data_IF_683550953698
#
_entry.id   IF_683550953698
#
_cell.length_a   1.000
_cell.length_b   1.000
_cell.length_c   1.000
_cell.angle_alpha   90.00
_cell.angle_beta   90.00
_cell.angle_gamma   90.00
#
_symmetry.space_group_name_H-M   'P 1'
#
loop_
_entity.id
_entity.type
_entity.pdbx_description
1 polymer ?
#
# COMPACT_ATOMS: atom_id res chain seq x y z
N UNK A 1 -8.33 38.52 -1.58
CA UNK A 1 -9.24 37.88 -2.63
C UNK A 1 -8.55 36.55 -3.36
N UNK A 2 -7.42 37.19 -3.41
CA UNK A 2 -6.63 35.64 -4.48
C UNK A 2 -6.12 34.30 -4.02
N UNK A 3 -6.17 34.45 -2.33
CA UNK A 3 -6.08 33.00 -1.57
C UNK A 3 -7.43 31.75 -1.72
N UNK A 4 -8.52 32.71 -1.40
CA UNK A 4 -9.85 32.39 -1.91
C UNK A 4 -9.97 31.47 -3.06
N UNK A 5 -9.65 32.03 -4.11
CA UNK A 5 -9.59 31.37 -5.19
C UNK A 5 -8.76 30.19 -5.45
N UNK A 6 -7.45 30.06 -5.27
CA UNK A 6 -6.12 29.00 -5.30
C UNK A 6 -6.99 27.82 -3.92
N UNK A 7 -7.68 27.91 -3.32
CA UNK A 7 -8.06 26.93 -2.81
C UNK A 7 -9.13 25.99 -2.40
N UNK A 8 -10.06 26.74 -3.51
CA UNK A 8 -11.10 25.55 -3.69
C UNK A 8 -10.99 24.52 -4.75
N UNK A 9 -10.20 24.77 -5.96
CA UNK A 9 -9.48 23.03 -6.37
C UNK A 9 -9.13 22.18 -5.18
N UNK A 10 -8.46 22.86 -4.26
CA UNK A 10 -7.68 21.93 -3.06
C UNK A 10 -8.55 21.08 -2.15
N UNK A 11 -9.74 21.79 -2.10
CA UNK A 11 -10.14 21.43 -0.45
C UNK A 11 -11.21 20.37 -0.43
N UNK A 12 -11.62 19.77 -1.75
CA UNK A 12 -12.02 18.23 -1.71
C UNK A 12 -11.11 17.21 -1.40
N UNK A 13 -9.67 17.27 -1.92
CA UNK A 13 -8.92 16.66 -1.64
C UNK A 13 -8.39 16.91 -0.24
N UNK A 14 -8.40 17.71 0.17
CA UNK A 14 -7.91 17.89 1.94
C UNK A 14 -9.08 17.19 2.60
N UNK A 15 -10.62 17.52 2.24
CA UNK A 15 -11.67 16.86 3.28
C UNK A 15 -11.73 15.31 2.89
N UNK A 16 -11.08 14.92 1.25
CA UNK A 16 -10.58 13.07 1.25
C UNK A 16 -10.43 12.84 2.16
N UNK A 17 -8.78 13.18 2.71
CA UNK A 17 -7.70 13.25 3.64
C UNK A 17 -8.02 12.30 5.11
N UNK A 18 -9.01 14.24 5.31
CA UNK A 18 -9.86 14.10 6.56
C UNK A 18 -10.55 12.81 6.72
N UNK A 19 -11.55 12.90 5.99
CA UNK A 19 -12.74 11.64 6.19
C UNK A 19 -12.13 10.46 6.16
N UNK A 20 -11.28 10.03 5.38
CA UNK A 20 -10.19 8.54 5.28
C UNK A 20 -9.79 8.27 6.60
N UNK A 21 -8.92 9.36 7.35
CA UNK A 21 -8.02 9.62 8.56
C UNK A 21 -9.69 9.09 9.46
N UNK A 22 -10.73 9.78 9.82
CA UNK A 22 -10.87 9.38 10.42
C UNK A 22 -12.12 8.12 10.58
N UNK A 23 -12.29 7.84 9.08
CA UNK A 23 -13.20 6.28 8.95
C UNK A 23 -12.14 5.47 9.23
N UNK A 24 -11.05 5.54 8.79
CA UNK A 24 -9.85 4.45 9.42
C UNK A 24 -9.79 4.59 10.93
N UNK A 25 -9.81 5.10 11.76
CA UNK A 25 -9.27 5.75 12.87
C UNK A 25 -10.93 5.39 13.80
N UNK A 26 -11.74 4.95 13.29
CA UNK A 26 -13.70 4.91 13.44
C UNK A 26 -13.77 3.55 13.45
N UNK A 27 -13.23 2.94 12.09
CA UNK A 27 -13.30 1.52 12.06
C UNK A 27 -12.34 0.91 12.88
N UNK A 28 -11.04 1.37 13.23
CA UNK A 28 -10.14 0.69 14.43
C UNK A 28 -9.73 1.20 15.16
N UNK A 29 -10.91 2.25 16.05
CA UNK A 29 -11.06 2.69 17.40
C UNK A 29 -9.93 2.41 18.97
N UNK A 30 -10.13 0.57 18.80
CA UNK A 30 -9.57 0.12 19.19
C UNK A 30 -7.79 0.24 19.81
N UNK A 31 -7.75 0.64 18.52
CA UNK A 31 -5.54 1.38 18.10
C UNK A 31 -5.75 2.02 19.25
N UNK A 32 -6.95 3.25 19.26
CA UNK A 32 -6.40 4.93 20.21
C UNK A 32 -6.30 4.46 21.80
N UNK A 33 -6.63 3.09 22.65
CA UNK A 33 -6.68 2.49 23.42
C UNK A 33 -5.36 1.51 24.01
N UNK A 34 -4.76 1.75 22.72
CA UNK A 34 -3.19 1.40 22.17
C UNK A 34 -3.46 -0.58 21.89
N UNK A 35 -4.71 -1.00 21.81
CA UNK A 35 -5.05 -2.37 21.33
C UNK A 35 -3.99 -2.86 20.09
N UNK A 36 -3.81 -4.14 19.67
CA UNK A 36 -3.19 -4.44 18.35
C UNK A 36 -3.97 -5.21 18.28
N UNK A 37 -4.01 -5.33 16.40
CA UNK A 37 -4.57 -6.12 15.20
C UNK A 37 -3.92 -7.72 15.93
N UNK A 38 -4.04 -8.78 16.68
CA UNK A 38 -3.52 -10.40 16.42
C UNK A 38 -4.45 -10.93 15.60
N UNK A 39 -3.09 -11.44 14.68
CA UNK A 39 -3.40 -11.90 13.91
C UNK A 39 -2.47 -13.13 14.03
N UNK A 40 -2.56 -14.65 13.59
CA UNK A 40 -2.01 -15.43 13.38
C UNK A 40 -0.90 -15.43 12.41
N UNK A 41 -1.00 -15.25 11.35
CA UNK A 41 0.42 -15.19 10.16
C UNK A 41 1.10 -14.21 11.00
N UNK A 42 0.45 -12.87 11.68
CA UNK A 42 1.59 -12.13 12.10
C UNK A 42 2.31 -12.62 13.07
N UNK A 43 2.10 -13.77 14.04
CA UNK A 43 3.14 -14.43 15.35
C UNK A 43 3.52 -15.13 14.75
N UNK A 44 3.05 -16.18 13.54
CA UNK A 44 4.41 -17.23 13.00
C UNK A 44 5.23 -16.32 12.44
N UNK A 45 5.02 -15.22 11.72
CA UNK A 45 6.15 -14.28 10.73
C UNK A 45 7.04 -13.92 11.95
N UNK A 46 6.49 -13.50 13.16
CA UNK A 46 7.58 -12.99 14.32
C UNK A 46 8.36 -14.60 15.15
N UNK A 47 7.73 -15.04 14.89
CA UNK A 47 8.41 -16.32 15.55
C UNK A 47 9.61 -16.60 14.19
N UNK A 48 9.14 -17.45 13.28
CA UNK A 48 10.37 -17.12 12.36
C UNK A 48 11.23 -16.57 12.07
N UNK A 49 11.24 -15.55 12.22
CA UNK A 49 12.27 -14.09 12.14
C UNK A 49 13.26 -14.22 13.06
N UNK A 50 13.14 -14.66 14.27
CA UNK A 50 13.43 -14.30 15.48
C UNK A 50 15.33 -14.83 15.64
N UNK A 51 15.30 -16.25 14.89
CA UNK A 51 16.62 -16.39 14.69
C UNK A 51 17.16 -15.04 13.44
N UNK A 52 16.39 -14.75 12.55
CA UNK A 52 17.18 -13.36 12.26
C UNK A 52 17.79 -11.89 12.74
N UNK A 53 16.48 -12.68 13.33
CA UNK A 53 16.91 -11.07 14.73
C UNK A 53 18.06 -11.24 15.90
N UNK A 54 18.29 -12.35 16.43
CA UNK A 54 19.36 -12.50 17.11
C UNK A 54 19.98 -12.40 16.81
N UNK A 55 20.67 -13.07 15.43
CA UNK A 55 21.84 -13.22 14.31
C UNK A 55 22.15 -11.56 14.28
N UNK A 56 21.07 -10.49 13.96
CA UNK A 56 21.69 -9.66 13.85
C UNK A 56 21.96 -8.63 14.98
N UNK A 57 21.48 -8.75 16.44
CA UNK A 57 21.80 -8.36 17.49
C UNK A 57 23.32 -9.10 18.01
N UNK A 58 23.54 -10.13 17.85
CA UNK A 58 24.37 -10.80 17.92
C UNK A 58 26.08 -9.98 17.04
N UNK A 59 25.50 -9.94 15.75
CA UNK A 59 26.67 -9.78 14.69
C UNK A 59 26.98 -8.10 14.47
N UNK A 60 25.86 -7.48 14.63
CA UNK A 60 25.29 -6.50 13.51
C UNK A 60 25.10 -6.52 12.44
N UNK A 61 24.70 -7.51 11.78
CA UNK A 61 25.14 -8.33 10.15
C UNK A 61 23.61 -8.27 9.80
N UNK A 62 23.30 -8.46 8.61
CA UNK A 62 21.90 -8.94 7.85
C UNK A 62 22.56 -10.52 7.79
N UNK A 63 21.92 -11.55 7.86
CA UNK A 63 21.93 -13.01 7.59
C UNK A 63 20.95 -13.10 6.57
N UNK A 64 22.27 -14.11 5.87
CA UNK A 64 21.35 -14.30 4.22
C UNK A 64 20.65 -15.48 4.07
N UNK A 65 20.41 -16.25 5.23
CA UNK A 65 19.83 -17.45 5.09
C UNK A 65 19.50 -17.83 6.66
N UNK A 66 18.63 -18.46 6.90
CA UNK A 66 17.96 -19.12 8.28
C UNK A 66 17.50 -20.62 8.05
N UNK A 67 17.63 -21.27 9.34
CA UNK A 67 17.05 -22.83 9.04
C UNK A 67 15.94 -22.12 9.81
N UNK A 68 15.40 -21.64 10.47
CA UNK A 68 13.84 -21.95 11.32
C UNK A 68 12.87 -21.95 10.57
N UNK A 69 12.39 -22.30 8.96
CA UNK A 69 11.51 -22.65 8.82
C UNK A 69 11.83 -23.50 7.45
N UNK A 70 11.34 -24.61 7.03
CA UNK A 70 11.72 -25.12 5.36
C UNK A 70 13.39 -26.09 5.78
N UNK A 71 13.59 -26.61 6.63
CA UNK A 71 15.08 -27.29 6.82
C UNK A 71 15.79 -26.13 6.01
N UNK A 72 15.86 -24.88 6.04
CA UNK A 72 16.35 -23.43 5.60
C UNK A 72 16.06 -22.60 4.38
N UNK A 73 16.02 -21.72 4.38
CA UNK A 73 15.63 -20.56 3.01
C UNK A 73 15.98 -19.14 3.07
N UNK A 74 16.02 -18.28 2.21
CA UNK A 74 16.97 -17.22 2.08
C UNK A 74 15.93 -16.18 3.07
N UNK A 75 17.09 -15.47 4.56
CA UNK A 75 16.71 -14.57 4.84
C UNK A 75 15.68 -13.18 4.52
N UNK A 76 16.36 -13.02 3.51
CA UNK A 76 15.10 -11.75 2.28
C UNK A 76 13.82 -12.14 2.26
N UNK A 77 13.46 -13.26 2.36
CA UNK A 77 12.01 -13.48 1.59
C UNK A 77 11.07 -13.58 3.35
N UNK A 78 11.95 -13.16 4.62
CA UNK A 78 11.18 -13.20 5.90
C UNK A 78 11.51 -12.14 6.50
N UNK A 79 12.59 -11.98 6.76
CA UNK A 79 12.72 -10.06 7.74
C UNK A 79 14.48 -10.33 6.85
N UNK A 80 14.55 -9.06 6.07
CA UNK A 80 15.99 -8.32 5.91
C UNK A 80 15.75 -6.87 5.91
N UNK A 81 16.83 -6.29 6.04
CA UNK A 81 16.72 -4.55 6.49
C UNK A 81 17.36 -4.31 5.87
N UNK A 82 17.54 -3.29 4.47
CA UNK A 82 18.46 -2.42 3.60
C UNK A 82 18.36 -1.49 3.90
N UNK A 83 19.69 -0.90 4.64
CA UNK A 83 19.38 0.59 5.01
C UNK A 83 19.45 1.98 3.73
N UNK A 84 20.13 1.05 2.96
CA UNK A 84 20.02 2.06 1.49
C UNK A 84 18.33 2.33 0.93
N UNK A 85 17.49 1.39 0.97
CA UNK A 85 16.40 1.68 0.57
C UNK A 85 15.71 2.79 0.73
N UNK A 86 15.58 3.58 0.23
CA UNK A 86 15.15 4.80 0.41
C UNK A 86 13.34 4.71 0.14
N UNK A 87 13.07 3.79 -1.02
CA UNK A 87 11.86 4.02 -0.95
C UNK A 87 10.86 3.23 0.55
N UNK A 88 11.71 2.66 1.22
CA UNK A 88 10.99 2.17 2.66
C UNK A 88 10.77 3.60 3.35
N UNK A 89 11.43 4.31 3.44
CA UNK A 89 11.33 5.50 4.33
C UNK A 89 9.86 6.48 3.66
N UNK A 90 9.76 6.43 2.12
CA UNK A 90 8.48 7.28 1.27
C UNK A 90 7.02 6.20 2.23
N UNK A 91 7.20 4.72 1.87
CA UNK A 91 6.35 3.43 2.44
C UNK A 91 6.09 4.16 3.66
N UNK A 92 7.00 4.02 4.98
CA UNK A 92 6.64 4.48 6.00
C UNK A 92 5.86 5.96 6.45
N UNK A 93 6.31 7.29 5.58
CA UNK A 93 5.95 8.31 5.57
C UNK A 93 4.11 8.27 4.68
N UNK A 94 3.91 7.70 3.87
CA UNK A 94 2.72 7.07 3.37
C UNK A 94 2.04 7.03 4.08
N UNK A 95 2.10 5.73 4.97
CA UNK A 95 1.35 4.80 5.21
C UNK A 95 1.21 5.80 7.08
N UNK A 96 1.26 6.55 7.07
CA UNK A 96 1.21 7.52 8.83
C UNK A 96 0.49 7.03 9.70
N UNK A 97 0.13 5.76 9.99
CA UNK A 97 -0.85 5.81 10.98
C UNK A 97 0.11 4.21 11.07
N UNK A 98 -0.27 3.71 12.98
CA UNK A 98 0.15 2.29 12.65
C UNK A 98 -0.94 1.45 12.15
N UNK A 99 -0.58 0.40 11.91
CA UNK A 99 -1.16 -0.77 11.73
C UNK A 99 -2.55 -1.37 12.62
N UNK A 100 -3.47 -1.38 12.41
CA UNK A 100 -4.10 -1.45 10.71
C UNK A 100 -4.40 -0.50 9.94
N UNK A 101 -5.15 0.87 11.13
CA UNK A 101 -5.82 2.05 10.52
C UNK A 101 -4.96 2.41 9.46
N UNK A 102 -3.51 2.17 9.31
CA UNK A 102 -2.15 2.91 8.23
C UNK A 102 -3.31 2.16 6.65
N UNK A 103 -3.16 0.77 6.56
CA UNK A 103 -3.52 0.14 5.56
C UNK A 103 -5.07 0.63 5.13
N UNK A 104 -5.99 0.44 5.49
CA UNK A 104 -7.01 1.03 5.60
C UNK A 104 -7.07 2.61 5.09
N UNK A 105 -6.78 3.60 5.65
CA UNK A 105 -6.41 4.88 4.86
C UNK A 105 -5.99 4.42 3.44
N UNK A 106 -4.90 4.17 3.73
CA UNK A 106 -3.99 3.69 2.38
C UNK A 106 -4.78 3.34 1.25
N UNK A 107 -5.30 2.59 1.12
CA UNK A 107 -6.56 1.82 0.53
C UNK A 107 -7.48 2.62 0.11
N UNK A 108 -7.86 3.48 1.06
CA UNK A 108 -8.99 4.28 0.30
C UNK A 108 -8.03 5.55 -0.34
N UNK A 109 -6.73 6.22 0.06
CA UNK A 109 -6.51 7.20 -0.62
C UNK A 109 -6.02 6.44 -1.71
N UNK A 110 -5.61 5.25 -2.02
CA UNK A 110 -5.06 4.46 -3.60
C UNK A 110 -6.32 4.23 -4.50
N UNK A 111 -7.77 3.68 -4.01
CA UNK A 111 -8.33 4.00 -4.89
C UNK A 111 -9.02 5.38 -4.91
N UNK A 112 -9.10 6.48 -4.34
CA UNK A 112 -9.57 7.87 -4.36
C UNK A 112 -8.64 8.16 -5.83
N UNK A 113 -7.30 7.94 -5.66
CA UNK A 113 -6.32 8.64 -7.08
C UNK A 113 -6.66 7.78 -8.26
N UNK A 114 -6.79 6.04 -8.33
CA UNK A 114 -7.21 5.99 -9.26
C UNK A 114 -8.53 6.18 -9.92
N UNK A 115 -9.54 6.50 -9.20
CA UNK A 115 -10.70 7.40 -10.08
C UNK A 115 -10.65 8.38 -9.93
N UNK A 116 -9.77 9.43 -9.76
CA UNK A 116 -9.10 10.87 -9.78
C UNK A 116 -8.81 10.56 -11.12
N UNK A 117 -7.82 9.12 -11.67
CA UNK A 117 -7.40 9.67 -13.24
C UNK A 117 -8.21 8.77 -14.20
N UNK A 118 -9.52 8.42 -13.31
CA UNK A 118 -10.50 8.33 -14.52
C UNK A 118 -11.63 9.06 -14.99
N UNK A 119 -11.18 10.61 -14.25
CA UNK A 119 -12.11 11.47 -14.40
C UNK A 119 -13.32 11.46 -13.68
N UNK A 120 -13.18 10.94 -12.59
CA UNK A 120 -13.99 10.63 -11.52
C UNK A 120 -14.37 12.04 -10.90
N UNK A 121 -15.64 12.04 -10.57
CA UNK A 121 -15.66 13.78 -9.75
C UNK A 121 -15.01 13.29 -8.13
N UNK A 122 -14.62 14.32 -7.70
CA UNK A 122 -13.50 13.96 -6.06
C UNK A 122 -14.78 13.68 -4.80
N UNK A 123 -15.77 13.99 -5.10
CA UNK A 123 -16.54 13.74 -3.95
C UNK A 123 -17.27 12.13 -4.07
N UNK A 124 -17.39 11.70 -5.55
CA UNK A 124 -18.18 10.77 -5.63
C UNK A 124 -16.68 9.57 -6.13
N UNK A 125 -15.76 10.45 -5.87
CA UNK A 125 -14.09 9.26 -5.93
C UNK A 125 -14.04 8.70 -4.24
N UNK A 126 -14.27 10.09 -3.06
CA UNK A 126 -14.21 9.54 -1.73
C UNK A 126 -15.21 8.30 -1.65
N UNK A 127 -16.64 8.54 -2.09
CA UNK A 127 -17.60 7.63 -1.68
C UNK A 127 -17.59 6.11 -2.18
N UNK A 128 -16.31 6.05 -2.91
CA UNK A 128 -16.09 5.16 -4.49
C UNK A 128 -14.58 4.40 -3.17
N UNK A 129 -14.24 4.72 -2.70
CA UNK A 129 -12.56 4.95 -1.94
C UNK A 129 -13.22 4.23 -0.87
N UNK A 130 -14.16 4.83 -0.27
CA UNK A 130 -14.94 4.24 1.36
C UNK A 130 -15.32 2.56 1.10
N UNK A 131 -16.53 2.42 -0.25
CA UNK A 131 -17.21 1.35 -0.47
C UNK A 131 -16.03 0.33 -0.79
N UNK A 132 -15.27 0.62 -1.71
CA UNK A 132 -14.03 -0.33 -1.87
C UNK A 132 -13.21 -0.62 -0.77
N UNK A 133 -12.56 0.08 -0.19
CA UNK A 133 -11.46 -0.16 0.99
C UNK A 133 -12.26 -0.83 2.86
N UNK A 134 -13.61 -0.34 2.55
CA UNK A 134 -14.58 -1.35 3.32
C UNK A 134 -15.83 -2.82 3.31
N UNK A 135 -14.74 -2.82 1.94
CA UNK A 135 -15.20 -4.68 1.23
C UNK A 135 -14.85 -5.73 2.67
N UNK A 136 -15.56 -6.47 2.26
CA UNK A 136 -15.11 -7.60 3.45
C UNK A 136 -13.78 -8.33 3.09
N UNK A 137 -13.85 -8.72 1.96
CA UNK A 137 -12.46 -9.05 1.37
C UNK A 137 -10.98 -8.77 1.62
N UNK A 138 -10.96 -6.80 1.96
CA UNK A 138 -9.87 -6.72 2.50
C UNK A 138 -9.46 -6.58 4.37
N UNK A 139 -10.86 -6.99 5.32
CA UNK A 139 -11.02 -7.20 6.63
C UNK A 139 -10.32 -8.55 6.63
N UNK A 140 -11.01 -9.76 6.06
CA UNK A 140 -10.74 -11.10 5.42
C UNK A 140 -9.00 -11.45 5.52
N UNK A 141 -8.49 -10.54 4.79
CA UNK A 141 -6.86 -10.62 4.32
C UNK A 141 -5.89 -9.78 6.09
N UNK A 142 -6.53 -8.94 6.17
CA UNK A 142 -5.64 -7.95 7.20
C UNK A 142 -6.23 -8.67 8.55
N UNK A 143 -7.74 -10.12 8.90
CA UNK A 143 -7.81 -10.36 10.30
C UNK A 143 -6.88 -11.81 9.86
N UNK A 144 -6.37 -12.33 8.94
CA UNK A 144 -5.47 -13.25 8.85
C UNK A 144 -4.15 -12.86 9.20
N UNK A 145 -3.42 -11.80 8.93
CA UNK A 145 -2.39 -11.27 8.96
C UNK A 145 -1.73 -11.27 7.91
N UNK A 146 -1.62 -11.41 6.52
CA UNK A 146 -1.74 -11.01 5.09
C UNK A 146 -1.40 -9.58 5.12
N UNK A 147 -0.40 -8.91 5.89
CA UNK A 147 -0.05 -7.56 5.63
C UNK A 147 0.55 -7.07 4.62
N UNK A 148 1.61 -7.74 4.31
CA UNK A 148 2.20 -7.35 2.84
C UNK A 148 1.08 -7.29 1.69
N UNK A 149 0.21 -8.48 1.93
CA UNK A 149 -0.79 -8.35 0.67
C UNK A 149 -1.65 -7.42 0.93
N UNK A 150 -1.99 -6.75 1.91
CA UNK A 150 -2.77 -5.59 1.95
C UNK A 150 -2.62 -4.66 1.63
N UNK A 151 -1.15 -4.46 2.15
CA UNK A 151 -0.24 -3.06 1.47
C UNK A 151 0.00 -2.96 -0.03
N UNK A 152 0.25 -4.18 -1.04
CA UNK A 152 0.71 -4.23 -1.96
C UNK A 152 -0.83 -4.18 -2.61
N UNK A 153 -2.06 -4.57 -2.68
CA UNK A 153 -3.61 -4.38 -3.13
C UNK A 153 -3.46 -2.88 -3.02
N UNK A 154 -2.86 -2.14 -1.90
CA UNK A 154 -3.52 -0.45 -1.78
C UNK A 154 -2.43 -0.14 -2.49
N UNK A 155 -1.61 -0.41 -3.05
CA UNK A 155 -0.77 0.02 -4.16
C UNK A 155 -0.79 0.20 -5.55
N UNK A 156 -1.66 -0.93 -5.70
CA UNK A 156 -2.42 -1.53 -6.50
C UNK A 156 -3.05 -0.43 -7.58
N UNK A 157 -3.91 0.05 -7.07
CA UNK A 157 -5.39 0.81 -7.26
C UNK A 157 -4.28 2.32 -7.82
N UNK A 158 -3.91 3.09 -7.18
CA UNK A 158 -2.79 4.19 -7.61
C UNK A 158 -1.80 3.75 -8.53
N UNK A 159 -1.46 2.55 -9.06
CA UNK A 159 -0.46 2.30 -10.06
C UNK A 159 -1.31 2.29 -11.06
N UNK A 160 -2.42 1.37 -11.24
CA UNK A 160 -3.39 1.27 -12.16
C UNK A 160 -3.81 2.63 -13.04
N UNK A 161 -4.18 3.79 -11.72
CA UNK A 161 -4.81 5.16 -12.49
C UNK A 161 -3.33 5.49 -12.97
N UNK A 162 -1.83 5.47 -12.56
CA UNK A 162 -0.87 6.36 -13.19
C UNK A 162 -0.62 5.63 -14.55
N UNK A 163 -0.75 4.64 -14.99
CA UNK A 163 -0.72 3.74 -16.25
C UNK A 163 -1.73 4.27 -17.21
N UNK A 164 -3.11 4.25 -16.69
CA UNK A 164 -3.99 4.82 -17.54
C UNK A 164 -3.87 6.97 -17.44
N UNK A 165 -3.44 7.14 -16.64
CA UNK A 165 -2.80 8.48 -17.09
C UNK A 165 -2.13 9.08 -17.89
N UNK A 166 -0.85 7.48 -17.42
CA UNK A 166 -0.07 7.71 -18.91
C UNK A 166 -0.52 7.78 -20.39
N UNK A 167 -1.00 6.92 -20.75
CA UNK A 167 -1.85 7.22 -21.56
C UNK A 167 -2.91 7.51 -22.26
N UNK A 168 -3.33 8.43 -21.60
CA UNK A 168 -4.62 9.24 -21.56
C UNK A 168 -4.26 10.64 -21.40
N UNK A 169 -3.88 11.21 -21.15
CA UNK A 169 -3.22 12.60 -20.40
C UNK A 169 -1.73 12.62 -20.34
N UNK A 170 -1.06 12.32 -19.67
CA UNK A 170 0.59 13.28 -19.42
C UNK A 170 1.11 11.95 -19.18
N UNK A 171 1.95 11.39 -20.78
CA UNK A 171 2.78 10.43 -20.32
C UNK A 171 4.20 9.99 -19.33
N UNK A 172 4.59 11.99 -19.35
CA UNK A 172 6.03 11.97 -18.67
C UNK A 172 5.51 11.73 -17.03
N UNK A 173 4.68 12.02 -16.57
CA UNK A 173 4.04 12.41 -15.49
C UNK A 173 3.12 11.14 -14.79
N UNK A 174 2.41 10.62 -15.70
CA UNK A 174 1.87 8.93 -15.22
C UNK A 174 3.12 8.30 -15.71
N UNK A 175 4.52 8.44 -16.02
CA UNK A 175 5.27 7.45 -16.16
C UNK A 175 5.76 7.58 -14.47
N UNK A 176 6.70 8.72 -14.57
CA UNK A 176 7.02 8.98 -12.86
C UNK A 176 6.35 8.76 -12.09
N UNK A 177 4.94 8.89 -11.81
CA UNK A 177 4.53 8.65 -10.62
C UNK A 177 4.22 6.93 -10.71
N UNK A 178 4.08 6.16 -11.85
CA UNK A 178 3.53 4.85 -11.87
C UNK A 178 5.00 4.32 -11.67
N UNK A 179 6.00 4.51 -11.73
CA UNK A 179 7.08 4.02 -11.26
C UNK A 179 7.99 4.31 -10.14
N UNK A 180 7.04 5.52 -9.30
CA UNK A 180 7.16 5.82 -7.98
C UNK A 180 6.21 4.57 -7.13
N UNK A 181 5.08 4.55 -7.73
CA UNK A 181 3.83 3.73 -6.64
C UNK A 181 4.34 2.34 -6.90
N UNK A 182 4.88 2.17 -8.09
CA UNK A 182 5.52 0.29 -8.17
C UNK A 182 6.30 -0.17 -7.53
N UNK A 183 7.72 0.81 -7.23
CA UNK A 183 8.24 0.79 -6.45
C UNK A 183 8.02 0.68 -4.79
N UNK A 184 7.31 1.39 -4.51
CA UNK A 184 6.09 1.51 -2.97
C UNK A 184 5.50 0.04 -3.27
N UNK A 185 4.75 -0.85 -4.14
CA UNK A 185 4.27 -2.12 -4.17
C UNK A 185 5.22 -3.30 -4.33
N UNK A 186 6.28 -2.51 -5.02
CA UNK A 186 7.19 -3.90 -4.86
C UNK A 186 7.98 -4.17 -3.12
N UNK A 187 8.31 -2.97 -2.54
CA UNK A 187 8.64 -2.91 -1.38
C UNK A 187 7.62 -3.82 -0.51
N UNK A 188 6.18 -3.52 -0.53
CA UNK A 188 5.03 -4.33 0.25
C UNK A 188 5.76 -5.59 0.54
N UNK A 189 6.82 -6.39 -0.61
CA UNK A 189 7.11 -7.77 -0.58
C UNK A 189 5.98 -9.19 -0.35
N UNK A 190 5.16 -8.50 -1.45
CA UNK A 190 3.93 -9.45 -1.86
C UNK A 190 4.26 -10.14 -3.96
N UNK A 191 5.29 -10.46 -4.03
CA UNK A 191 5.36 -11.15 -5.33
C UNK A 191 4.01 -11.20 -6.18
N UNK A 192 2.64 -12.21 -5.76
CA UNK A 192 1.92 -12.57 -5.78
C UNK A 192 1.07 -11.71 -6.73
N UNK A 193 0.64 -10.60 -5.77
CA UNK A 193 -0.20 -9.52 -6.44
C UNK A 193 0.52 -8.65 -7.45
N UNK A 194 1.73 -8.60 -7.51
CA UNK A 194 2.19 -7.72 -8.22
C UNK A 194 1.98 -8.60 -10.31
N UNK A 195 2.32 -9.68 -9.89
CA UNK A 195 2.57 -10.79 -10.97
C UNK A 195 0.97 -10.50 -11.37
N UNK A 196 -0.03 -10.66 -10.49
CA UNK A 196 -1.18 -10.79 -11.11
C UNK A 196 -1.71 -9.46 -11.71
N UNK A 197 -1.33 -8.54 -11.47
CA UNK A 197 -1.34 -6.67 -11.50
C UNK A 197 -0.40 -6.51 -12.81
N UNK A 198 0.54 -6.90 -12.89
CA UNK A 198 1.25 -6.92 -14.38
C UNK A 198 0.36 -7.51 -15.52
N UNK A 199 -0.12 -9.12 -15.49
CA UNK A 199 -0.91 -9.66 -16.34
C UNK A 199 -2.31 -8.64 -16.45
N UNK A 200 -2.94 -8.07 -15.93
CA UNK A 200 -3.56 -7.17 -16.08
C UNK A 200 -3.40 -5.81 -17.01
N UNK A 201 -2.10 -5.70 -16.68
CA UNK A 201 -1.80 -4.20 -17.41
C UNK A 201 -1.37 -4.69 -18.63
N UNK A 202 -0.75 -5.62 -18.84
CA UNK A 202 -0.50 -6.56 -19.66
C UNK A 202 -1.51 -5.98 -20.75
N UNK A 203 -2.39 -6.82 -20.66
CA UNK A 203 -3.44 -6.76 -21.55
C UNK A 203 -4.21 -5.56 -22.16
N UNK A 204 -4.12 -4.43 -20.30
CA UNK A 204 -4.84 -3.13 -20.62
C UNK A 204 -4.13 -2.25 -21.91
N UNK A 205 -2.33 -2.20 -21.54
CA UNK A 205 -1.74 -1.95 -22.73
C UNK A 205 -1.81 -2.56 -23.93
N UNK A 206 -1.43 -3.97 -24.17
CA UNK A 206 -2.09 -4.49 -25.44
C UNK A 206 -3.63 -3.57 -25.93
N UNK A 207 -4.44 -3.30 -25.65
CA UNK A 207 -5.83 -2.65 -25.53
C UNK A 207 -5.61 -1.23 -26.36
N UNK A 208 -4.67 -0.91 -25.19
CA UNK A 208 -4.44 0.94 -25.51
C UNK A 208 -3.39 1.23 -26.85
N UNK A 209 -2.87 -0.03 -27.56
CA UNK A 209 -1.89 0.48 -28.15
C UNK A 209 -2.47 -0.36 -29.34
N UNK A 210 -3.67 -1.59 -29.93
CA UNK A 210 -4.48 -1.45 -30.45
C UNK A 210 -5.39 -0.35 -31.21
N UNK A 211 -5.95 0.09 -29.68
CA UNK A 211 -7.13 1.30 -30.37
C UNK A 211 -6.33 2.91 -29.94
#
# INVERSE_FOLDING_TARGET
MQIKDNIKPILPHLIAVLIFTVVSFAYFYPVLEGKVLKANDSTVSKINSREIQDFREKTGREPLWTNSIFSGMPAYLISTKYPGNLIKYADTFLRMYKMPVSVLFLSMAGFYILLLAFGVSPWLAITGAIAYSLSSFFFQILGAGHNTQAIALAYMAPMIGGIYYTYRHDALKGALFTSFILALEIQANHPQITYYAMICLLIFGIVEFVY
#
